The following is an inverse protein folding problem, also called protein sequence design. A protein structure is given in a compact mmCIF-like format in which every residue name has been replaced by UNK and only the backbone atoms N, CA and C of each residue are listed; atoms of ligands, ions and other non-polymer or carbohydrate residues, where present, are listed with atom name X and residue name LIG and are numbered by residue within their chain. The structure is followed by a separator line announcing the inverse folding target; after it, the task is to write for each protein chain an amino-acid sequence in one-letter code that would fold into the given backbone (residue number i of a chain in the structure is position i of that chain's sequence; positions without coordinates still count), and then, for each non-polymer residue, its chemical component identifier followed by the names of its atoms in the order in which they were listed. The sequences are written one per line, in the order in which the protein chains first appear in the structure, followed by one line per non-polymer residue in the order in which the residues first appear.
data_IF_575261817672
#
_entry.id   IF_575261817672
#
_cell.length_a   1.000
_cell.length_b   1.000
_cell.length_c   1.000
_cell.angle_alpha   90.00
_cell.angle_beta   90.00
_cell.angle_gamma   90.00
#
_symmetry.space_group_name_H-M   'P 1'
#
loop_
_entity.id
_entity.type
_entity.pdbx_description
1 polymer ?
#
# COMPACT_ATOMS: atom_id res chain seq x y z
N UNK A 1 1.68 -18.36 -7.93
CA UNK A 1 2.30 -18.18 -6.17
C UNK A 1 1.31 -16.90 -5.59
N UNK A 2 0.35 -17.76 -4.85
CA UNK A 2 -0.66 -16.76 -4.28
C UNK A 2 -0.40 -16.86 -2.70
N UNK A 3 0.19 -15.68 -2.31
CA UNK A 3 0.91 -15.45 -0.85
C UNK A 3 -0.56 -14.85 0.01
N UNK A 4 -0.99 -16.12 1.58
CA UNK A 4 -1.77 -16.04 2.14
C UNK A 4 -1.23 -14.81 2.72
N UNK A 5 -2.23 -13.66 3.02
CA UNK A 5 -1.94 -12.36 3.82
C UNK A 5 -2.79 -13.04 5.26
N UNK A 6 -2.39 -12.50 6.19
CA UNK A 6 -2.85 -12.96 7.88
C UNK A 6 -4.25 -12.47 8.04
N UNK A 7 -5.05 -13.05 7.92
CA UNK A 7 -6.54 -12.78 8.30
C UNK A 7 -7.31 -12.34 10.04
N UNK A 8 -5.99 -12.20 11.15
CA UNK A 8 -6.40 -11.88 12.19
C UNK A 8 -6.87 -10.32 12.74
N UNK A 9 -6.16 -9.38 11.74
CA UNK A 9 -6.56 -8.19 11.60
C UNK A 9 -6.41 -7.82 10.02
N UNK A 10 -8.03 -7.48 9.93
CA UNK A 10 -8.46 -6.76 8.67
C UNK A 10 -7.46 -6.18 8.06
N UNK A 11 -7.06 -5.94 7.06
CA UNK A 11 -5.37 -6.01 6.51
C UNK A 11 -5.75 -4.14 6.88
N UNK A 12 -6.29 -3.31 7.11
CA UNK A 12 -6.95 -1.93 7.26
C UNK A 12 -7.35 -1.42 8.98
N UNK A 13 -7.53 -2.27 10.07
CA UNK A 13 -7.51 -1.62 10.89
C UNK A 13 -8.73 -0.85 11.11
N UNK A 14 -9.86 -1.19 10.76
CA UNK A 14 -11.27 -0.18 10.75
C UNK A 14 -11.57 1.23 10.21
N UNK A 15 -9.99 1.29 9.22
CA UNK A 15 -10.22 2.36 8.18
C UNK A 15 -11.76 2.15 7.14
N UNK A 16 -11.55 0.53 6.62
CA UNK A 16 -12.55 0.76 5.56
C UNK A 16 -14.05 0.64 5.95
N UNK A 17 -14.48 0.13 7.01
CA UNK A 17 -15.84 0.52 7.74
C UNK A 17 -15.75 1.60 8.21
N UNK A 18 -15.35 2.43 8.94
CA UNK A 18 -14.85 4.06 8.48
C UNK A 18 -15.70 4.85 7.22
N UNK A 19 -14.86 4.44 6.75
CA UNK A 19 -14.96 4.93 4.78
C UNK A 19 -16.47 4.49 4.23
N UNK A 20 -16.41 3.54 4.11
CA UNK A 20 -17.89 3.16 3.36
C UNK A 20 -19.15 3.90 4.16
N UNK A 21 -18.84 4.77 5.45
CA UNK A 21 -20.18 5.22 6.40
C UNK A 21 -19.59 6.37 5.66
N UNK A 22 -18.58 7.02 5.65
CA UNK A 22 -18.82 8.34 5.18
C UNK A 22 -18.88 8.71 3.54
N UNK A 23 -18.53 7.73 2.22
CA UNK A 23 -19.11 7.76 1.66
C UNK A 23 -20.70 7.81 1.11
N UNK A 24 -21.33 6.39 2.36
CA UNK A 24 -23.04 6.60 2.03
C UNK A 24 -22.80 8.03 2.70
N UNK A 25 -22.51 8.45 3.86
CA UNK A 25 -23.20 10.07 3.60
C UNK A 25 -22.93 11.16 2.80
N UNK A 26 -21.67 11.13 1.96
CA UNK A 26 -21.85 11.37 0.89
C UNK A 26 -22.64 11.79 -0.39
N UNK A 27 -23.03 10.39 -0.24
CA UNK A 27 -23.80 10.03 -1.15
C UNK A 27 -25.00 10.28 -1.25
N UNK A 28 -25.89 9.85 0.10
CA UNK A 28 -27.22 10.81 1.03
C UNK A 28 -26.62 12.64 0.90
N UNK A 29 -26.22 12.91 1.08
CA UNK A 29 -25.62 14.71 0.87
C UNK A 29 -26.02 14.70 -0.91
N UNK A 30 -25.14 14.39 -1.71
CA UNK A 30 -25.25 13.95 -3.59
C UNK A 30 -27.02 14.47 -3.69
N UNK A 31 -27.63 13.41 -3.06
CA UNK A 31 -28.75 13.01 -3.60
C UNK A 31 -29.87 14.68 -3.14
N UNK A 32 -29.96 14.81 -2.00
CA UNK A 32 -30.36 16.04 -1.18
C UNK A 32 -29.73 17.17 -1.72
N UNK A 33 -28.73 17.66 -2.19
CA UNK A 33 -28.47 18.61 -3.17
C UNK A 33 -28.69 18.45 -4.53
N UNK A 34 -29.23 16.96 -5.19
CA UNK A 34 -29.39 17.27 -6.22
C UNK A 34 -28.14 17.41 -7.29
N UNK A 35 -26.78 16.91 -6.42
CA UNK A 35 -25.36 16.99 -7.30
C UNK A 35 -25.19 15.52 -7.51
N UNK A 36 -23.80 15.44 -8.94
CA UNK A 36 -23.59 14.31 -8.83
C UNK A 36 -22.60 13.78 -7.57
N UNK A 37 -22.55 13.01 -7.49
CA UNK A 37 -21.51 12.69 -6.49
C UNK A 37 -20.28 12.99 -6.39
N UNK A 38 -19.76 12.59 -7.74
CA UNK A 38 -18.20 13.03 -8.04
C UNK A 38 -17.74 14.20 -7.82
N UNK A 39 -18.94 15.31 -7.87
CA UNK A 39 -18.57 16.67 -7.59
C UNK A 39 -18.74 17.04 -6.37
N UNK A 40 -20.02 16.35 -5.49
CA UNK A 40 -19.57 16.65 -3.97
C UNK A 40 -18.24 16.11 -3.48
N UNK A 41 -17.78 14.91 -3.63
CA UNK A 41 -16.37 13.96 -3.46
C UNK A 41 -15.70 15.21 -3.33
N UNK A 42 -15.53 15.66 -4.71
CA UNK A 42 -14.18 16.69 -5.23
C UNK A 42 -14.10 17.88 -4.74
N UNK A 43 -15.70 18.78 -4.50
CA UNK A 43 -15.66 19.81 -3.37
C UNK A 43 -15.30 19.91 -1.87
N UNK A 44 -14.86 18.57 -1.86
CA UNK A 44 -14.97 18.55 -0.03
C UNK A 44 -13.48 17.99 -0.04
N UNK A 45 -12.33 17.52 -1.04
CA UNK A 45 -11.29 17.09 -0.92
C UNK A 45 -10.49 18.36 -0.01
N UNK A 46 -9.31 17.86 0.90
CA UNK A 46 -8.41 18.58 1.49
C UNK A 46 -7.86 19.47 0.95
N UNK A 47 -7.74 20.63 1.17
CA UNK A 47 -6.59 21.66 0.62
C UNK A 47 -4.97 22.19 1.87
N UNK A 48 -4.11 22.76 0.82
CA UNK A 48 -3.06 22.76 1.42
C UNK A 48 -3.16 23.26 2.73
N UNK A 49 -2.40 22.60 4.12
CA UNK A 49 -2.54 23.42 5.31
C UNK A 49 -3.76 23.08 5.68
N UNK A 50 -4.89 22.59 5.51
CA UNK A 50 -5.83 21.95 6.45
C UNK A 50 -5.20 20.82 7.07
N UNK A 51 -6.35 20.44 8.00
CA UNK A 51 -6.02 20.03 9.19
C UNK A 51 -7.06 18.48 9.24
N UNK A 52 -6.60 17.33 9.79
CA UNK A 52 -7.56 15.92 9.60
C UNK A 52 -7.80 16.49 11.23
N UNK A 53 -9.22 15.65 11.33
CA UNK A 53 -10.04 15.93 12.58
C UNK A 53 -9.44 15.65 13.71
N UNK A 54 -7.99 14.72 13.84
CA UNK A 54 -7.28 15.15 14.96
C UNK A 54 -5.99 15.78 15.15
N UNK A 55 -5.96 16.82 14.07
CA UNK A 55 -5.04 17.78 13.93
C UNK A 55 -4.13 17.57 13.60
N UNK A 56 -3.80 16.70 12.78
CA UNK A 56 -2.06 16.52 12.06
C UNK A 56 -2.61 17.14 10.77
N UNK A 57 -1.78 18.16 10.09
CA UNK A 57 -1.27 18.78 8.81
C UNK A 57 -1.41 17.18 7.58
N UNK A 58 -2.62 17.49 6.81
CA UNK A 58 -2.55 16.79 5.69
C UNK A 58 -1.39 17.75 4.55
N UNK A 59 -0.51 16.46 4.59
CA UNK A 59 0.77 16.79 3.97
C UNK A 59 0.62 16.71 2.48
N UNK A 60 1.32 17.42 1.67
CA UNK A 60 1.28 17.31 0.27
C UNK A 60 -0.56 17.10 -0.66
N UNK A 61 -1.77 17.63 0.60
CA UNK A 61 -3.01 17.64 0.13
C UNK A 61 -3.42 17.85 -1.73
N UNK A 62 -2.65 18.36 -2.25
CA UNK A 62 -3.15 19.11 -3.51
C UNK A 62 -2.93 17.02 -4.37
N UNK A 63 -2.12 16.45 -4.10
CA UNK A 63 -2.30 15.14 -4.55
C UNK A 63 -3.47 14.57 -5.10
N UNK A 64 -4.45 14.49 -4.02
CA UNK A 64 -5.50 13.62 -4.24
C UNK A 64 -6.50 14.88 -5.40
N UNK A 65 -5.88 16.08 -5.48
CA UNK A 65 -7.04 16.76 -7.00
C UNK A 65 -5.98 16.30 -8.25
N UNK A 66 -5.05 15.92 -8.22
CA UNK A 66 -3.82 15.42 -9.49
C UNK A 66 -4.48 14.05 -9.80
N UNK A 67 -4.30 13.41 -9.01
CA UNK A 67 -4.93 11.97 -8.83
C UNK A 67 -6.42 11.70 -9.43
N UNK A 68 -7.20 12.72 -8.54
CA UNK A 68 -8.73 12.70 -9.35
C UNK A 68 -8.91 13.41 -10.83
N UNK A 69 -7.91 13.98 -11.12
CA UNK A 69 -8.42 14.74 -12.52
C UNK A 69 -7.90 13.95 -13.53
N UNK A 70 -6.55 13.46 -12.88
CA UNK A 70 -6.11 12.52 -14.20
C UNK A 70 -6.56 11.21 -14.28
N UNK A 71 -7.50 10.76 -13.20
CA UNK A 71 -8.06 9.32 -13.33
C UNK A 71 -9.40 10.08 -13.89
N UNK A 72 -10.09 11.00 -13.88
CA UNK A 72 -10.98 11.02 -14.95
C UNK A 72 -10.99 11.41 -16.24
N UNK A 73 -9.85 12.07 -16.45
CA UNK A 73 -9.53 12.48 -17.70
C UNK A 73 -8.84 10.37 -18.65
N UNK A 74 -8.03 9.84 -17.86
CA UNK A 74 -7.53 8.67 -18.28
C UNK A 74 -8.33 7.37 -18.70
N UNK A 75 -9.43 7.18 -17.74
CA UNK A 75 -10.28 6.65 -17.39
C UNK A 75 -11.56 7.27 -18.90
N UNK A 76 -11.57 7.94 -19.22
CA UNK A 76 -12.81 8.24 -20.08
C UNK A 76 -14.28 8.60 -19.55
N UNK A 77 -14.05 8.92 -18.18
CA UNK A 77 -14.82 9.15 -17.06
C UNK A 77 -16.45 9.56 -17.56
N UNK A 78 -16.40 10.99 -18.06
CA UNK A 78 -17.40 11.76 -18.35
C UNK A 78 -18.16 10.91 -19.76
N UNK A 79 -17.15 10.82 -20.65
CA UNK A 79 -17.71 9.87 -22.24
C UNK A 79 -18.37 8.46 -21.56
N UNK A 80 -17.85 7.92 -20.58
CA UNK A 80 -18.43 6.54 -20.07
C UNK A 80 -19.93 6.58 -19.33
N UNK A 81 -19.62 7.92 -17.99
CA UNK A 81 -21.05 8.33 -18.01
C UNK A 81 -21.71 8.53 -19.01
N UNK A 82 -21.63 9.60 -20.14
CA UNK A 82 -22.68 9.62 -20.77
C UNK A 82 -23.38 8.49 -21.98
N UNK A 83 -22.53 7.59 -22.20
CA UNK A 83 -22.71 5.99 -22.72
C UNK A 83 -23.85 5.30 -21.73
N UNK A 84 -23.02 5.19 -20.38
CA UNK A 84 -24.39 4.29 -19.57
C UNK A 84 -25.90 5.16 -19.47
N UNK A 85 -25.73 6.45 -19.81
CA UNK A 85 -27.35 6.70 -19.66
C UNK A 85 -27.76 6.45 -20.61
N UNK A 86 -27.06 6.39 -21.73
CA UNK A 86 -27.87 6.32 -22.98
C UNK A 86 -28.28 4.25 -23.34
N UNK A 87 -26.59 3.30 -22.52
CA UNK A 87 -27.23 1.51 -22.43
C UNK A 87 -28.55 1.61 -21.49
N UNK A 88 -28.24 2.69 -20.39
CA UNK A 88 -29.33 2.49 -19.40
C UNK A 88 -30.93 2.77 -19.68
N UNK A 89 -31.49 3.75 -20.73
CA UNK A 89 -32.34 4.21 -21.54
C UNK A 89 -32.86 2.68 -22.79
N UNK A 90 -31.96 2.34 -22.90
CA UNK A 90 -32.18 1.07 -24.32
C UNK A 90 -32.76 0.16 -23.65
N UNK A 91 -31.82 -0.41 -21.91
CA UNK A 91 -32.30 -1.86 -21.40
C UNK A 91 -33.21 -1.86 -20.20
N UNK A 92 -34.00 -2.42 -20.12
CA UNK A 92 -34.40 -2.25 -19.18
C UNK A 92 -34.71 -3.19 -18.03
N UNK A 93 -33.93 -3.82 -18.04
CA UNK A 93 -33.59 -5.04 -17.22
C UNK A 93 -31.98 -5.39 -16.95
N UNK A 94 -31.16 -4.56 -17.74
CA UNK A 94 -29.86 -4.20 -17.32
C UNK A 94 -29.49 -3.13 -17.37
N UNK A 95 -28.77 -3.25 -16.25
CA UNK A 95 -28.21 -1.40 -16.15
C UNK A 95 -27.10 -1.66 -15.99
N UNK A 96 -25.86 -0.40 -15.84
CA UNK A 96 -24.90 0.00 -15.94
C UNK A 96 -24.37 1.16 -15.09
N UNK A 97 -23.71 0.77 -14.15
CA UNK A 97 -23.28 1.93 -13.44
C UNK A 97 -21.89 1.95 -12.94
N UNK A 98 -21.43 3.80 -12.56
CA UNK A 98 -20.33 4.21 -12.60
C UNK A 98 -19.83 4.74 -11.35
N UNK A 99 -18.99 4.57 -10.76
CA UNK A 99 -18.45 5.60 -9.79
C UNK A 99 -17.32 5.69 -9.72
N UNK A 100 -17.00 6.79 -9.30
CA UNK A 100 -15.26 7.26 -9.10
C UNK A 100 -15.16 8.07 -7.17
N UNK A 101 -13.94 6.92 -6.74
CA UNK A 101 -14.11 7.21 -5.20
C UNK A 101 -12.90 7.63 -4.93
N UNK A 102 -12.05 8.02 -4.04
CA UNK A 102 -10.79 8.66 -3.78
C UNK A 102 -10.30 8.05 -2.33
N UNK A 103 -9.29 7.72 -2.13
CA UNK A 103 -8.49 7.36 -1.02
C UNK A 103 -7.46 8.60 -0.43
N UNK A 104 -7.48 8.44 1.21
CA UNK A 104 -6.50 8.97 1.77
C UNK A 104 -5.73 8.11 3.25
N UNK A 105 -4.86 7.30 2.37
CA UNK A 105 -4.55 6.50 4.00
C UNK A 105 -3.44 7.22 4.51
N UNK A 106 -3.44 6.90 5.99
CA UNK A 106 -2.60 7.26 6.50
C UNK A 106 -1.55 5.98 7.22
N UNK A 107 0.01 5.67 6.63
CA UNK A 107 1.30 5.02 7.35
C UNK A 107 1.35 5.03 8.32
N UNK A 108 1.31 4.53 9.50
CA UNK A 108 2.02 4.49 10.74
C UNK A 108 1.66 3.57 11.28
N UNK A 109 1.93 2.68 12.52
CA UNK A 109 1.49 2.11 13.59
C UNK A 109 0.28 3.07 14.60
N UNK A 110 -0.48 2.83 14.96
CA UNK A 110 -1.24 4.12 16.01
C UNK A 110 -0.55 4.56 17.32
N UNK A 111 0.26 3.12 17.76
CA UNK A 111 0.93 2.81 18.57
C UNK A 111 2.60 3.26 18.34
N UNK A 112 3.11 4.66 19.04
CA UNK A 112 4.26 5.16 18.15
C UNK A 112 5.50 4.04 18.68
N UNK A 113 5.20 3.01 19.66
CA UNK A 113 6.46 1.92 20.19
C UNK A 113 6.59 1.05 18.86
N UNK A 114 5.37 0.51 18.15
CA UNK A 114 6.09 0.05 17.18
C UNK A 114 6.08 0.51 15.79
N UNK A 115 6.61 1.88 15.51
CA UNK A 115 7.33 2.36 14.88
C UNK A 115 8.62 2.15 14.71
N UNK A 116 9.00 1.06 14.59
CA UNK A 116 10.52 0.98 14.56
C UNK A 116 11.05 -0.37 14.15
N UNK A 117 12.35 -0.85 13.52
CA UNK A 117 12.79 -1.66 13.14
C UNK A 117 14.23 -1.88 13.26
N UNK A 118 14.91 -2.82 13.58
CA UNK A 118 16.64 -2.96 13.10
C UNK A 118 16.70 -4.12 12.63
N UNK A 119 17.95 -3.90 11.78
CA UNK A 119 18.88 -5.06 11.28
C UNK A 119 19.82 -5.12 11.47
N UNK A 120 20.23 -6.43 10.53
CA UNK A 120 22.18 -7.39 10.79
C UNK A 120 22.61 -7.14 9.69
N UNK A 121 23.45 -6.62 8.99
CA UNK A 121 24.32 -7.03 7.48
C UNK A 121 25.56 -7.64 7.69
N UNK A 122 25.88 -8.15 7.26
CA UNK A 122 27.29 -8.84 7.09
C UNK A 122 28.20 -8.82 5.89
N UNK A 123 28.91 -8.83 5.72
CA UNK A 123 29.96 -8.66 4.32
C UNK A 123 30.80 -10.04 4.44
N UNK A 124 31.04 -10.72 3.89
CA UNK A 124 31.84 -12.02 3.70
C UNK A 124 33.46 -11.47 3.00
N UNK A 125 34.15 -12.00 3.37
CA UNK A 125 35.49 -12.01 2.37
C UNK A 125 35.19 -11.86 0.68
N UNK A 126 34.57 -12.66 0.45
CA UNK A 126 34.18 -13.03 -1.04
C UNK A 126 33.45 -11.81 -1.62
N UNK A 127 33.27 -10.86 -0.99
CA UNK A 127 32.01 -9.37 -1.39
C UNK A 127 30.73 -10.21 -1.31
N UNK A 128 30.18 -11.68 -0.46
CA UNK A 128 28.49 -11.70 -0.20
C UNK A 128 28.04 -11.03 0.76
N UNK A 129 27.22 -10.31 0.37
CA UNK A 129 26.41 -10.29 1.48
C UNK A 129 25.26 -10.93 2.28
N UNK A 130 24.87 -10.55 3.66
CA UNK A 130 24.19 -11.05 4.55
C UNK A 130 23.16 -10.44 4.94
N UNK A 131 21.25 -10.55 4.99
CA UNK A 131 21.22 -9.52 5.47
C UNK A 131 19.91 -10.04 6.31
N UNK A 132 19.80 -9.86 7.29
CA UNK A 132 19.00 -10.01 8.47
C UNK A 132 17.60 -8.67 8.97
N UNK A 133 16.77 -8.92 9.01
CA UNK A 133 15.70 -7.84 9.50
C UNK A 133 14.50 -8.40 9.84
N UNK A 134 13.98 -7.73 10.58
CA UNK A 134 12.29 -7.95 11.41
C UNK A 134 11.20 -8.34 10.87
N UNK A 135 10.72 -7.72 9.38
CA UNK A 135 10.07 -7.97 8.50
C UNK A 135 9.42 -9.95 8.21
N UNK A 136 8.33 -10.24 8.23
CA UNK A 136 8.36 -11.33 7.39
C UNK A 136 7.87 -11.51 6.16
N UNK A 137 8.35 -12.04 5.28
CA UNK A 137 7.67 -12.38 3.74
C UNK A 137 6.25 -13.18 4.06
N UNK A 138 5.52 -12.66 3.57
CA UNK A 138 4.11 -12.96 3.24
C UNK A 138 3.29 -12.97 1.80
N UNK A 139 4.11 -12.41 0.94
CA UNK A 139 4.04 -12.43 -0.53
C UNK A 139 3.74 -10.74 -0.94
N UNK A 140 4.15 -10.52 0.07
CA UNK A 140 4.10 -8.51 -0.85
C UNK A 140 5.86 -8.12 -1.25
N UNK A 141 6.58 -9.11 -1.46
CA UNK A 141 7.48 -9.11 -1.60
C UNK A 141 8.62 -8.23 -1.05
N UNK A 142 8.62 -8.02 0.52
CA UNK A 142 9.22 -7.57 1.36
C UNK A 142 11.06 -8.21 1.03
N UNK A 143 10.90 -9.26 1.23
CA UNK A 143 12.34 -9.49 1.11
C UNK A 143 13.09 -9.25 -0.37
N UNK A 144 12.53 -9.19 -1.21
CA UNK A 144 12.72 -8.73 -2.31
C UNK A 144 13.39 -7.01 -2.53
N UNK A 145 12.54 -6.39 -1.86
CA UNK A 145 12.73 -4.95 -1.77
C UNK A 145 13.72 -4.52 -0.66
N UNK A 146 13.88 -5.54 0.46
CA UNK A 146 15.33 -5.27 1.25
C UNK A 146 17.04 -5.88 0.29
N UNK A 147 16.09 -6.59 -0.38
CA UNK A 147 17.47 -7.21 -1.47
C UNK A 147 17.81 -5.62 -2.10
N UNK A 148 16.88 -4.67 -2.93
CA UNK A 148 17.11 -4.33 -3.49
C UNK A 148 17.55 -2.64 -2.63
N UNK A 149 17.15 -2.13 -2.04
CA UNK A 149 17.35 -1.62 -0.70
C UNK A 149 19.17 -1.82 -0.30
N UNK A 150 19.39 -3.29 -0.04
CA UNK A 150 20.75 -3.34 0.13
C UNK A 150 21.62 -3.42 -0.77
N UNK A 151 21.48 -3.79 -2.05
CA UNK A 151 22.19 -3.98 -3.22
C UNK A 151 22.97 -2.38 -3.37
N UNK A 152 21.32 -1.36 -3.41
CA UNK A 152 21.59 0.19 -4.05
C UNK A 152 22.60 0.57 -2.98
N UNK A 153 22.33 0.51 -1.13
CA UNK A 153 22.85 0.96 -0.53
C UNK A 153 24.60 0.84 0.08
N UNK A 154 25.04 -0.54 -0.76
CA UNK A 154 26.10 -1.06 -0.91
C UNK A 154 27.01 -0.98 -2.62
N UNK A 155 25.86 -0.54 -3.43
CA UNK A 155 26.32 -0.01 -4.90
C UNK A 155 27.06 -1.73 -5.28
N UNK A 156 26.40 -2.91 -5.22
CA UNK A 156 26.49 -4.01 -5.39
C UNK A 156 25.09 -4.52 -6.53
N UNK A 157 26.00 -5.77 -7.10
CA UNK A 157 24.62 -6.59 -7.90
C UNK A 157 23.32 -7.36 -6.80
N UNK A 158 22.32 -6.91 -7.36
CA UNK A 158 21.43 -8.23 -6.55
C UNK A 158 21.78 -9.52 -6.27
N UNK A 159 22.20 -10.19 -6.96
CA UNK A 159 22.94 -11.73 -6.93
C UNK A 159 24.12 -11.58 -5.52
N UNK A 160 25.02 -10.78 -5.21
CA UNK A 160 25.52 -10.68 -3.99
C UNK A 160 25.16 -10.53 -2.92
N UNK A 161 23.95 -9.97 -2.90
CA UNK A 161 22.97 -10.43 -1.67
C UNK A 161 21.97 -10.97 -1.15
N UNK A 162 21.92 -11.61 0.14
CA UNK A 162 21.29 -12.45 0.86
C UNK A 162 20.29 -12.38 1.39
N UNK A 163 18.82 -12.31 1.20
CA UNK A 163 17.90 -11.83 2.75
C UNK A 163 17.81 -13.56 3.31
N UNK A 164 17.70 -13.50 4.79
CA UNK A 164 17.29 -14.36 5.43
C UNK A 164 16.12 -14.21 6.10
N UNK A 165 15.59 -15.50 6.11
CA UNK A 165 14.72 -15.88 6.84
C UNK A 165 14.78 -15.18 8.60
N UNK A 166 13.12 -14.21 8.73
CA UNK A 166 13.42 -13.63 9.69
C UNK A 166 13.81 -14.53 11.28
N UNK A 167 14.13 -13.99 12.13
CA UNK A 167 14.55 -15.13 13.01
C UNK A 167 15.02 -14.07 14.47
N UNK A 168 14.64 -14.62 15.58
CA UNK A 168 14.64 -13.31 17.04
C UNK A 168 16.05 -13.59 17.53
N UNK A 169 17.11 -14.54 17.44
CA UNK A 169 18.05 -14.88 17.32
C UNK A 169 19.24 -13.81 17.13
N UNK A 170 18.70 -13.68 15.36
CA UNK A 170 19.41 -12.18 14.40
C UNK A 170 19.02 -10.61 14.76
N UNK A 171 17.66 -10.95 15.09
CA UNK A 171 17.17 -9.21 15.46
C UNK A 171 15.77 -9.28 16.74
N UNK A 172 16.54 -8.90 17.70
CA UNK A 172 15.41 -9.08 18.63
C UNK A 172 14.42 -7.92 18.79
N UNK A 173 13.31 -8.15 19.66
CA UNK A 173 12.68 -7.30 19.72
C UNK A 173 11.37 -6.38 18.46
N UNK A 174 11.62 -7.30 17.64
CA UNK A 174 10.71 -6.99 16.00
C UNK A 174 9.57 -6.17 16.30
N UNK A 175 9.07 -5.61 15.77
CA UNK A 175 7.05 -5.22 15.51
C UNK A 175 6.42 -6.01 14.66
N UNK A 176 5.28 -6.29 14.86
CA UNK A 176 4.93 -6.96 13.75
C UNK A 176 5.16 -6.86 12.33
N UNK A 177 4.98 -7.39 11.18
CA UNK A 177 4.59 -6.82 9.66
C UNK A 177 3.75 -6.64 9.76
N UNK A 178 3.34 -5.00 9.91
CA UNK A 178 1.67 -4.46 9.82
C UNK A 178 1.92 -3.30 9.63
N UNK A 179 0.35 -3.01 9.34
CA UNK A 179 0.10 -1.13 9.24
C UNK A 179 1.05 -0.55 7.77
N UNK A 180 1.09 -1.73 6.81
CA UNK A 180 1.75 -1.11 5.56
C UNK A 180 3.06 -0.81 5.63
N UNK A 181 4.04 -1.00 7.22
CA UNK A 181 4.94 -0.08 7.21
C UNK A 181 6.36 -0.89 7.35
N UNK A 182 6.16 -2.21 6.85
CA UNK A 182 7.09 -3.29 6.69
C UNK A 182 8.29 -2.89 5.91
N UNK A 183 8.39 -2.52 4.41
CA UNK A 183 9.47 -2.10 4.24
C UNK A 183 10.29 -0.65 4.27
N UNK A 184 9.36 0.16 5.15
CA UNK A 184 9.58 1.34 5.35
C UNK A 184 10.47 1.13 6.77
N UNK A 185 10.16 0.54 7.63
CA UNK A 185 11.10 0.76 8.41
C UNK A 185 11.94 -0.83 8.80
N UNK A 186 11.73 -1.98 8.48
CA UNK A 186 12.67 -2.85 8.00
C UNK A 186 14.05 -2.10 6.79
N UNK A 187 13.79 -1.52 5.72
CA UNK A 187 14.09 -1.09 5.22
C UNK A 187 15.01 0.02 5.01
N UNK A 188 14.23 1.05 6.02
CA UNK A 188 15.05 2.10 6.67
C UNK A 188 16.31 1.40 7.56
N UNK A 189 16.04 0.76 8.08
CA UNK A 189 17.19 -0.10 9.21
C UNK A 189 18.63 -0.87 8.58
N UNK A 190 17.82 -1.55 7.06
CA UNK A 190 18.89 -2.44 6.59
C UNK A 190 19.78 -1.00 5.37
N UNK A 191 19.38 0.20 5.51
CA UNK A 191 19.99 1.82 4.60
C UNK A 191 21.15 1.97 5.61
N UNK A 192 20.64 2.03 6.87
CA UNK A 192 21.09 2.65 7.91
C UNK A 192 22.55 1.71 8.14
N UNK A 193 22.61 0.46 8.19
CA UNK A 193 23.70 -0.61 8.24
C UNK A 193 24.37 -0.58 7.27
N UNK A 194 23.97 -0.55 6.01
CA UNK A 194 24.76 -0.35 4.78
C UNK A 194 25.61 0.90 4.63
N UNK A 195 24.97 2.04 5.00
CA UNK A 195 25.48 3.31 5.22
C UNK A 195 26.09 3.41 5.90
N UNK A 196 26.72 2.88 7.46
CA UNK A 196 28.12 2.29 8.13
C UNK A 196 28.70 2.09 7.52
N UNK A 197 28.44 0.45 6.59
CA UNK A 197 29.09 -0.70 6.09
C UNK A 197 30.10 0.27 4.69
N UNK A 198 29.17 0.72 4.11
CA UNK A 198 29.33 1.69 2.83
C UNK A 198 30.80 2.85 3.47
N UNK A 199 30.13 3.34 4.48
CA UNK A 199 31.73 4.40 5.09
C UNK A 199 32.83 3.75 5.81
N UNK A 200 33.13 2.59 6.17
CA UNK A 200 34.23 2.10 6.37
C UNK A 200 34.68 0.87 5.49
N UNK A 201 34.22 0.67 4.32
CA UNK A 201 34.62 0.34 3.07
C UNK A 201 35.58 1.43 2.40
N UNK A 202 34.25 2.43 1.96
CA UNK A 202 35.07 3.46 1.12
C UNK A 202 36.14 3.81 1.83
N UNK A 203 36.78 3.99 3.45
CA UNK A 203 37.95 4.36 4.16
C UNK A 203 38.74 3.16 4.01
N UNK A 204 38.75 1.91 3.62
CA UNK A 204 39.31 0.66 3.68
C UNK A 204 40.39 0.57 2.25
N UNK A 205 39.35 1.42 1.31
CA UNK A 205 39.28 1.42 -0.11
C UNK A 205 40.67 2.60 -0.47
N UNK A 206 40.56 3.83 1.06
CA UNK A 206 41.55 4.83 0.79
C UNK A 206 41.06 5.71 -0.69
N UNK A 207 40.04 5.74 -0.93
CA UNK A 207 39.91 6.92 -2.26
C UNK A 207 39.90 5.81 -3.72
N UNK A 208 40.51 4.69 -3.77
CA UNK A 208 40.54 3.84 -4.76
C UNK A 208 39.29 2.92 -5.05
N UNK A 209 39.26 3.52 -6.49
CA UNK A 209 37.42 3.53 -7.38
C UNK A 209 37.81 2.36 -8.30
N UNK A 210 39.13 1.66 -8.35
CA UNK A 210 39.14 0.55 -9.67
C UNK A 210 39.28 -0.49 -8.69
N UNK A 211 39.41 -0.53 -7.28
CA UNK A 211 39.34 -2.07 -6.40
C UNK A 211 37.96 -2.64 -7.13
N UNK A 212 37.79 -3.48 -6.81
CA UNK A 212 36.88 -4.65 -7.40
C UNK A 212 35.99 -4.78 -5.67
N UNK A 213 34.68 -5.04 -5.57
CA UNK A 213 33.95 -5.15 -3.93
C UNK A 213 34.56 -6.03 -3.13
N UNK A 214 35.04 -7.39 -3.69
CA UNK A 214 35.63 -8.30 -2.92
C UNK A 214 37.39 -7.76 -2.23
N UNK A 215 37.58 -6.91 -3.47
CA UNK A 215 39.06 -6.41 -2.78
C UNK A 215 39.09 -5.46 -2.31
N UNK A 216 38.12 -4.53 -2.26
CA UNK A 216 37.77 -3.37 -0.94
C UNK A 216 37.41 -4.39 0.31
N UNK A 217 36.75 -5.48 -0.29
CA UNK A 217 36.33 -6.85 1.46
C UNK A 217 37.83 -6.99 1.90
N UNK A 218 38.26 -7.25 1.06
CA UNK A 218 39.70 -8.19 1.25
C UNK A 218 40.80 -7.19 2.14
N UNK A 219 40.58 -5.90 1.53
CA UNK A 219 41.68 -5.16 1.75
C UNK A 219 40.71 -4.44 3.87
N UNK A 220 39.62 -4.33 3.68
CA UNK A 220 39.16 -4.17 5.15
C UNK A 220 39.50 -4.91 5.94
N UNK A 221 39.34 -6.48 5.75
CA UNK A 221 39.51 -7.46 6.54
C UNK A 221 41.06 -6.90 7.02
N UNK A 222 42.27 -7.32 5.97
CA UNK A 222 43.73 -7.31 6.57
C UNK A 222 43.61 -5.70 7.12
N UNK A 223 42.76 -4.76 7.29
CA UNK A 223 43.05 -3.46 7.80
C UNK A 223 42.30 -3.78 9.39
N UNK A 224 41.73 -5.08 9.68
CA UNK A 224 40.89 -5.13 11.14
C UNK A 224 39.74 -4.62 10.83
N UNK A 225 39.20 -3.74 9.26
CA UNK A 225 38.34 -3.17 9.42
C UNK A 225 36.67 -4.08 10.27
N UNK A 226 35.89 -3.86 11.00
CA UNK A 226 34.59 -4.60 10.87
C UNK A 226 33.55 -4.52 9.49
N UNK A 227 33.41 -5.75 9.15
CA UNK A 227 32.57 -6.25 7.83
C UNK A 227 30.98 -6.60 8.86
N UNK A 228 31.01 -5.92 9.61
CA UNK A 228 29.52 -6.43 9.97
C UNK A 228 28.73 -4.99 10.69
N UNK A 229 27.00 -4.60 10.42
CA UNK A 229 27.00 -3.50 11.16
C UNK A 229 25.57 -4.33 11.50
N UNK A 230 25.12 -3.39 12.51
CA UNK A 230 23.34 -3.40 13.13
C UNK A 230 22.95 -1.82 12.43
N UNK A 231 21.95 -1.71 11.73
CA UNK A 231 21.34 -0.67 11.67
C UNK A 231 19.45 -0.94 12.08
N UNK A 232 19.36 0.83 12.35
CA UNK A 232 18.35 0.66 13.45
C UNK A 232 17.44 2.32 12.50
N UNK A 233 16.34 1.76 12.89
CA UNK A 233 14.95 2.94 12.76
C UNK A 233 13.83 3.18 13.60
N UNK A 234 14.06 4.70 13.55
CA UNK A 234 12.83 4.92 14.63
C UNK A 234 11.94 5.96 13.76
N UNK A 235 10.79 5.60 13.47
CA UNK A 235 10.03 7.01 12.69
C UNK A 235 9.64 8.13 13.22
N UNK A 236 10.29 8.93 12.71
CA UNK A 236 10.56 10.38 13.42
C UNK A 236 9.00 11.24 13.46
N UNK A 237 8.87 12.19 14.36
CA UNK A 237 8.06 13.04 14.49
C UNK A 237 6.65 12.32 14.60
N UNK A 238 6.21 10.97 14.82
CA UNK A 238 4.64 10.74 15.09
C UNK A 238 4.58 10.61 16.87
N UNK A 239 3.21 11.04 17.02
CA UNK A 239 3.04 11.47 18.28
C UNK A 239 1.30 11.38 18.47
N UNK A 240 0.28 10.53 19.32
CA UNK A 240 -0.86 11.03 19.41
C UNK A 240 -1.40 10.77 20.58
N UNK A 241 -2.15 11.90 21.46
CA UNK A 241 -2.43 12.18 22.85
C UNK A 241 -4.01 10.99 22.93
N UNK A 242 -4.31 10.17 23.65
CA UNK A 242 -5.49 9.23 23.59
C UNK A 242 -6.60 10.34 24.01
N UNK A 243 -5.78 10.72 25.38
CA UNK A 243 -7.06 11.77 26.12
C UNK A 243 -7.44 12.98 25.37
N UNK A 244 -6.97 13.77 24.46
CA UNK A 244 -7.67 14.99 23.58
C UNK A 244 -7.87 14.56 22.33
N UNK A 245 -7.18 13.12 21.64
CA UNK A 245 -7.74 12.41 20.62
C UNK A 245 -7.05 13.56 19.18
N UNK A 246 -5.83 13.85 19.91
CA UNK A 246 -4.98 14.83 18.67
C UNK A 246 -3.60 14.23 18.93
N UNK A 247 -3.11 14.59 17.81
CA UNK A 247 -1.62 14.66 17.42
C UNK A 247 -1.39 14.65 15.74
N UNK A 248 -0.01 13.77 15.51
CA UNK A 248 0.64 13.63 14.45
C UNK A 248 0.81 11.95 14.36
N UNK A 249 -0.39 11.02 13.98
CA UNK A 249 -0.60 9.46 14.36
C UNK A 249 0.37 9.07 13.17
N UNK A 250 0.57 9.64 11.88
CA UNK A 250 0.97 9.20 10.73
C UNK A 250 2.37 9.60 10.31
N UNK A 251 2.89 9.09 9.68
CA UNK A 251 4.15 9.70 9.34
C UNK A 251 4.13 10.76 7.66
N UNK A 252 3.26 9.91 7.24
CA UNK A 252 2.85 10.29 5.43
C UNK A 252 0.99 10.10 5.69
N UNK A 253 0.79 10.20 4.23
CA UNK A 253 -0.68 9.95 3.66
C UNK A 253 -0.29 9.21 1.99
N UNK A 254 -1.00 8.10 2.19
CA UNK A 254 -1.05 7.24 1.00
C UNK A 254 -2.42 7.77 -0.11
N UNK A 255 -2.50 8.52 -1.28
CA UNK A 255 -3.19 8.81 -1.90
C UNK A 255 -3.52 8.08 -2.95
N UNK A 256 -4.81 7.74 -3.35
CA UNK A 256 -5.43 7.34 -4.96
C UNK A 256 -6.77 7.35 -4.97
N UNK A 257 -7.24 6.58 -6.25
CA UNK A 257 -8.64 7.50 -6.62
C UNK A 257 -8.84 5.61 -7.93
N UNK A 258 -10.05 5.08 -7.62
CA UNK A 258 -10.41 4.17 -8.74
C UNK A 258 -11.67 4.86 -8.89
N UNK A 259 -12.05 3.91 -10.36
CA UNK A 259 -13.44 4.65 -11.42
C UNK A 259 -13.40 2.96 -11.46
N UNK A 260 -14.61 2.61 -11.35
CA UNK A 260 -15.57 1.08 -11.41
C UNK A 260 -16.91 1.38 -12.49
N UNK A 261 -16.57 0.81 -13.69
CA UNK A 261 -18.01 0.49 -14.53
C UNK A 261 -18.44 -1.21 -13.85
N UNK A 262 -20.10 -1.61 -14.03
CA UNK A 262 -20.85 -2.51 -13.51
C UNK A 262 -21.65 -2.70 -14.80
N UNK A 263 -22.14 -3.73 -14.89
CA UNK A 263 -23.34 -4.35 -15.11
C UNK A 263 -24.21 -4.74 -14.11
N UNK A 264 -25.57 -4.71 -13.97
CA UNK A 264 -26.17 -5.38 -13.67
C UNK A 264 -27.25 -6.11 -13.85
N UNK A 265 -27.62 -7.43 -13.57
CA UNK A 265 -29.04 -8.05 -14.28
C UNK A 265 -30.11 -7.98 -13.25
N UNK A 266 -31.16 -7.32 -13.83
CA UNK A 266 -31.99 -6.90 -12.53
C UNK A 266 -33.25 -8.30 -12.49
N UNK A 267 -33.01 -9.21 -12.97
CA UNK A 267 -33.78 -10.45 -12.40
C UNK A 267 -33.06 -11.20 -11.66
N UNK A 268 -31.28 -11.71 -11.59
CA UNK A 268 -30.44 -12.49 -10.76
C UNK A 268 -29.82 -11.43 -9.47
N UNK A 269 -29.91 -10.45 -9.81
CA UNK A 269 -29.22 -9.65 -8.78
C UNK A 269 -27.47 -9.57 -9.57
N UNK A 270 -27.32 -10.53 -10.31
CA UNK A 270 -26.16 -10.86 -10.76
C UNK A 270 -24.95 -9.52 -10.96
N UNK A 271 -23.56 -8.97 -10.91
CA UNK A 271 -22.80 -8.25 -11.47
C UNK A 271 -21.88 -8.88 -12.32
N UNK A 272 -21.29 -7.97 -13.23
CA UNK A 272 -20.22 -7.99 -13.98
C UNK A 272 -19.36 -6.70 -13.45
N UNK A 273 -18.49 -7.11 -13.28
CA UNK A 273 -17.15 -5.99 -13.32
C UNK A 273 -16.29 -6.07 -14.92
N UNK A 274 -17.15 -4.50 -15.95
CA UNK A 274 -16.65 -4.59 -16.97
C UNK A 274 -14.93 -4.19 -17.14
N UNK A 275 -14.42 -2.51 -16.34
CA UNK A 275 -13.64 -1.86 -16.01
C UNK A 275 -13.28 -1.24 -15.09
N UNK A 276 -11.96 -1.43 -14.89
CA UNK A 276 -11.79 -0.63 -13.56
C UNK A 276 -10.14 0.20 -13.92
N UNK A 277 -10.46 1.14 -13.84
CA UNK A 277 -8.95 2.06 -13.49
C UNK A 277 -8.06 2.67 -12.42
N UNK A 278 -7.41 2.62 -12.30
CA UNK A 278 -7.10 2.88 -10.54
C UNK A 278 -5.66 3.63 -11.12
N UNK A 279 -5.81 4.96 -9.91
CA UNK A 279 -4.69 5.61 -10.12
C UNK A 279 -3.87 6.25 -8.58
N UNK A 280 -2.90 5.51 -8.13
CA UNK A 280 -2.50 5.77 -6.79
C UNK A 280 -1.03 6.17 -6.54
N UNK A 281 -0.75 6.94 -5.74
CA UNK A 281 0.83 7.34 -5.37
C UNK A 281 1.36 6.36 -4.25
N UNK A 282 2.33 6.38 -4.98
CA UNK A 282 3.55 5.18 -4.13
C UNK A 282 4.66 5.77 -4.19
N UNK A 283 5.00 7.10 -4.25
CA UNK A 283 6.34 7.91 -3.92
C UNK A 283 6.87 7.11 -5.30
N UNK A 284 8.13 7.24 -5.03
CA UNK A 284 8.94 6.70 -6.06
C UNK A 284 9.53 4.75 -5.48
N UNK A 285 8.78 4.34 -6.81
CA UNK A 285 8.36 2.76 -6.16
C UNK A 285 9.75 2.28 -6.27
N UNK A 286 9.79 1.32 -5.23
CA UNK A 286 11.21 0.58 -5.22
C UNK A 286 11.12 -0.76 -5.96
N UNK A 287 9.91 -1.17 -6.39
CA UNK A 287 9.61 -2.17 -7.11
C UNK A 287 8.50 -2.54 -7.29
N UNK A 288 8.19 -1.39 -8.60
CA UNK A 288 6.72 -1.60 -9.85
C UNK A 288 6.39 -2.49 -9.93
N UNK A 289 6.87 -3.73 -10.00
CA UNK A 289 6.09 -4.18 -10.70
C UNK A 289 5.08 -5.46 -8.86
N UNK A 290 6.25 -5.71 -8.13
CA UNK A 290 5.50 -5.78 -6.58
C UNK A 290 4.61 -5.01 -6.40
N UNK A 291 4.87 -3.24 -6.17
CA UNK A 291 3.73 -2.60 -6.11
C UNK A 291 2.36 -2.68 -7.18
N UNK A 292 2.46 -2.69 -8.08
CA UNK A 292 1.79 -3.16 -9.03
C UNK A 292 0.26 -4.53 -8.56
N UNK A 293 1.31 -5.77 -8.46
CA UNK A 293 0.53 -6.77 -7.66
C UNK A 293 -0.47 -6.24 -6.45
N UNK A 294 0.76 -5.42 -5.22
CA UNK A 294 -0.05 -5.12 -4.13
C UNK A 294 -1.09 -4.49 -4.31
N UNK A 295 -1.89 -3.61 -5.70
CA UNK A 295 -2.66 -2.52 -5.96
C UNK A 295 -4.00 -3.76 -6.42
N UNK A 296 -3.69 -4.46 -7.40
CA UNK A 296 -4.46 -5.55 -7.88
C UNK A 296 -5.19 -6.43 -6.98
N UNK A 297 -4.04 -7.06 -5.92
CA UNK A 297 -4.56 -7.96 -4.91
C UNK A 297 -5.31 -7.21 -3.65
N UNK A 298 -4.84 -6.11 -3.54
CA UNK A 298 -5.53 -5.32 -2.49
C UNK A 298 -6.87 -5.01 -2.76
N UNK A 299 -7.36 -4.28 -4.49
CA UNK A 299 -8.40 -3.94 -5.22
C UNK A 299 -9.56 -5.15 -4.60
N UNK A 300 -8.97 -6.36 -5.42
CA UNK A 300 -9.81 -7.45 -5.63
C UNK A 300 -10.03 -8.30 -4.54
N UNK A 301 -9.15 -7.79 -3.02
CA UNK A 301 -9.91 -8.56 -1.71
C UNK A 301 -10.89 -7.72 -1.40
N UNK A 302 -10.81 -5.97 -1.70
CA UNK A 302 -11.77 -4.88 -1.27
C UNK A 302 -13.20 -5.18 -2.25
N UNK A 303 -13.29 -5.79 -3.55
CA UNK A 303 -14.03 -6.17 -4.49
C UNK A 303 -14.46 -7.56 -3.34
N UNK A 304 -14.11 -8.39 -3.11
CA UNK A 304 -14.68 -9.73 -2.28
C UNK A 304 -15.32 -9.33 -0.76
N UNK A 305 -14.54 -8.91 -0.08
CA UNK A 305 -15.54 -8.11 1.37
C UNK A 305 -16.45 -6.93 0.63
N UNK A 306 -16.25 -6.54 -0.17
CA UNK A 306 -17.99 -5.82 -0.02
C UNK A 306 -18.69 -6.31 -1.32
N UNK A 307 -18.23 -7.27 -1.74
CA UNK A 307 -20.00 -7.82 -2.77
C UNK A 307 -20.18 -8.90 -2.60
N UNK A 308 -18.78 -10.29 -2.01
CA UNK A 308 -19.76 -11.63 -2.16
C UNK A 308 -19.05 -12.30 -0.68
N UNK A 309 -18.08 -11.77 -0.04
CA UNK A 309 -17.58 -12.50 0.93
C UNK A 309 -18.50 -12.09 2.28
N UNK A 310 -19.23 -13.32 2.57
CA UNK A 310 -20.01 -13.57 4.11
C UNK A 310 -20.21 -13.91 4.48
N UNK A 311 -19.97 -14.09 5.74
CA UNK A 311 -19.71 -14.62 7.15
C UNK A 311 -21.07 -14.71 7.43
N UNK A 312 -22.00 -16.20 7.77
CA UNK A 312 -23.07 -16.69 8.11
C UNK A 312 -22.98 -17.46 9.80
N UNK A 313 -23.68 -17.53 10.52
CA UNK A 313 -24.24 -17.87 11.80
C UNK A 313 -25.23 -18.51 11.75
N UNK A 314 -25.34 -19.94 12.54
CA UNK A 314 -26.40 -20.11 12.88
C UNK A 314 -26.85 -19.52 14.00
N UNK A 315 -27.71 -20.69 14.44
CA UNK A 315 -28.81 -20.29 15.46
C UNK A 315 -28.70 -20.15 16.82
N UNK A 316 -27.15 -21.20 17.52
CA UNK A 316 -26.23 -21.23 18.32
C UNK A 316 -25.20 -20.23 18.31
N UNK A 317 -24.93 -19.53 16.99
CA UNK A 317 -23.79 -18.89 17.22
C UNK A 317 -22.20 -19.39 16.56
N UNK A 318 -22.84 -20.62 16.06
CA UNK A 318 -21.51 -21.35 15.13
C UNK A 318 -21.39 -21.06 13.92
N UNK A 319 -20.25 -20.22 13.50
CA UNK A 319 -20.32 -20.04 11.41
C UNK A 319 -20.55 -21.45 10.66
N UNK A 320 -21.42 -20.74 10.23
CA UNK A 320 -22.22 -21.80 8.90
C UNK A 320 -21.27 -22.05 7.76
N UNK A 321 -20.37 -20.32 7.59
CA UNK A 321 -19.39 -20.46 6.07
C UNK A 321 -17.90 -20.31 6.12
N UNK A 322 -17.61 -21.74 7.09
CA UNK A 322 -16.30 -22.17 7.51
C UNK A 322 -15.37 -22.97 6.48
N UNK A 323 -15.89 -22.74 5.22
CA UNK A 323 -14.96 -23.82 4.23
C UNK A 323 -15.12 -22.76 2.76
N UNK A 324 -14.38 -22.97 1.92
CA UNK A 324 -14.52 -22.95 0.61
C UNK A 324 -15.45 -23.10 -0.39
N UNK A 325 -16.59 -23.85 0.38
CA UNK A 325 -17.73 -23.96 -0.42
C UNK A 325 -18.50 -23.53 -0.26
N UNK A 326 -18.57 -22.51 1.34
CA UNK A 326 -19.73 -21.79 1.56
C UNK A 326 -18.98 -20.23 1.83
N UNK A 327 -17.70 -20.21 1.91
CA UNK A 327 -17.02 -18.72 1.98
C UNK A 327 -16.87 -18.29 0.50
N UNK A 328 -17.15 -17.07 0.11
CA UNK A 328 -16.80 -16.95 -1.62
C UNK A 328 -16.00 -16.24 -1.80
N UNK A 329 -14.17 -16.13 -1.81
CA UNK A 329 -13.52 -15.05 -2.28
C UNK A 329 -13.57 -15.18 -3.21
N UNK A 330 -13.07 -14.21 -3.97
CA UNK A 330 -13.18 -13.06 -5.24
C UNK A 330 -12.78 -14.64 -6.38
N UNK A 331 -13.08 -14.72 -7.28
CA UNK A 331 -12.55 -16.12 -8.53
C UNK A 331 -12.06 -14.76 -9.63
N UNK A 332 -12.30 -15.59 -10.85
CA UNK A 332 -11.97 -15.02 -12.35
C UNK A 332 -12.97 -14.18 -12.99
N UNK A 333 -14.15 -14.45 -12.07
CA UNK A 333 -15.42 -14.16 -12.76
C UNK A 333 -15.52 -12.45 -12.41
N UNK A 334 -14.34 -12.04 -10.90
CA UNK A 334 -15.03 -10.83 -10.33
C UNK A 334 -14.03 -9.60 -10.55
N UNK A 335 -12.71 -10.26 -11.44
CA UNK A 335 -11.98 -9.51 -11.80
C UNK A 335 -12.28 -8.80 -12.60
N UNK A 336 -11.50 -7.43 -13.09
CA UNK A 336 -12.46 -6.35 -14.21
C UNK A 336 -11.95 -7.24 -15.30
N UNK A 337 -13.05 -7.38 -16.85
CA UNK A 337 -12.46 -7.30 -17.79
C UNK A 337 -11.41 -6.55 -18.04
N UNK A 338 -11.39 -5.59 -17.96
CA UNK A 338 -10.45 -4.15 -18.28
C UNK A 338 -9.74 -3.63 -17.36
N UNK A 339 -8.83 -3.82 -16.38
CA UNK A 339 -8.20 -4.11 -15.77
C UNK A 339 -6.85 -2.54 -15.75
N UNK A 340 -6.99 -1.49 -15.57
CA UNK A 340 -5.80 -0.49 -15.71
C UNK A 340 -5.26 -0.21 -14.28
N UNK A 341 -4.19 -0.36 -13.90
CA UNK A 341 -3.74 0.27 -12.66
C UNK A 341 -2.37 0.83 -13.33
N UNK A 342 -2.30 2.06 -13.05
CA UNK A 342 -1.36 3.01 -12.94
C UNK A 342 -0.82 3.52 -11.50
N UNK A 343 0.45 4.30 -11.76
CA UNK A 343 1.03 5.11 -10.46
C UNK A 343 1.30 6.43 -10.88
N UNK A 344 1.09 7.36 -9.76
CA UNK A 344 1.37 8.63 -9.74
C UNK A 344 2.79 8.70 -10.24
N UNK A 345 3.21 9.76 -11.08
CA UNK A 345 4.60 9.84 -10.94
C UNK A 345 5.02 11.09 -10.60
N UNK A 346 6.61 11.39 -10.64
CA UNK A 346 7.15 12.72 -9.65
C UNK A 346 6.48 13.04 -8.16
N UNK A 347 6.12 11.85 -7.90
CA UNK A 347 5.63 11.79 -5.98
C UNK A 347 6.58 11.53 -5.39
N UNK A 348 7.95 11.39 -5.62
CA UNK A 348 9.01 11.27 -4.34
C UNK A 348 8.21 11.65 -2.93
N UNK A 349 8.04 10.83 -2.13
CA UNK A 349 7.97 10.72 -0.99
C UNK A 349 9.65 11.54 0.44
N UNK A 350 9.59 12.41 0.52
CA UNK A 350 10.27 12.94 1.58
C UNK A 350 10.78 11.87 2.90
N UNK A 351 12.25 11.96 3.25
CA UNK A 351 12.22 11.23 4.55
C UNK A 351 12.25 10.30 4.56
N UNK A 352 11.64 9.09 4.08
CA UNK A 352 11.70 8.25 3.68
C UNK A 352 12.72 7.13 2.84
N UNK A 353 12.62 5.43 2.83
CA UNK A 353 13.63 4.88 2.55
C UNK A 353 13.35 5.11 0.40
N UNK A 354 14.28 5.45 0.10
CA UNK A 354 14.04 5.51 -1.71
C UNK A 354 12.94 6.50 -1.94
N UNK A 355 12.36 7.18 -1.20
CA UNK A 355 11.60 8.16 -1.58
C UNK A 355 10.04 7.66 -1.65
N UNK A 356 9.84 6.14 -1.53
CA UNK A 356 8.96 5.25 -1.88
C UNK A 356 7.48 5.18 -0.34
N UNK A 357 6.60 5.15 -0.65
CA UNK A 357 5.42 4.86 -0.22
C UNK A 357 4.75 3.72 -0.02
N UNK A 358 4.47 3.27 0.75
CA UNK A 358 3.93 2.23 1.73
C UNK A 358 2.05 1.87 0.74
N UNK A 359 2.02 0.32 0.21
CA UNK A 359 1.02 0.03 -0.94
C UNK A 359 0.23 -1.15 -0.54
N UNK A 360 0.44 -1.90 0.77
CA UNK A 360 0.02 -3.19 1.10
C UNK A 360 -1.85 -3.07 1.54
N UNK A 361 -2.13 -1.91 2.10
CA UNK A 361 -3.48 -1.77 2.68
C UNK A 361 -4.13 -0.51 1.89
N UNK A 362 -3.67 0.53 1.54
CA UNK A 362 -4.46 1.68 1.05
C UNK A 362 -5.48 1.06 -0.64
N UNK A 363 -5.28 0.34 -1.24
CA UNK A 363 -5.45 -0.26 -2.56
C UNK A 363 -7.15 -1.19 -2.26
N UNK A 364 -7.09 -1.73 -0.86
CA UNK A 364 -8.48 -2.14 -0.38
C UNK A 364 -9.58 -1.45 -0.40
N UNK A 365 -9.28 0.08 0.04
CA UNK A 365 -10.45 1.21 0.16
C UNK A 365 -10.65 1.07 -1.55
N UNK A 366 -10.29 1.12 -2.60
CA UNK A 366 -10.66 1.69 -3.80
C UNK A 366 -11.52 0.77 -4.35
N UNK A 367 -12.01 -0.29 -3.87
CA UNK A 367 -13.23 -0.89 -3.94
C UNK A 367 -14.29 -0.74 -3.54
N UNK A 368 -14.31 0.46 -2.56
CA UNK A 368 -15.61 1.15 -2.36
C UNK A 368 -15.77 1.60 -3.68
N UNK A 369 -15.30 2.11 -5.13
CA UNK A 369 -16.35 2.48 -6.39
C UNK A 369 -17.09 1.36 -6.90
N UNK A 370 -16.38 -0.12 -6.71
CA UNK A 370 -17.69 -0.76 -7.20
C UNK A 370 -18.60 -1.12 -6.65
N UNK A 371 -18.66 -1.03 -4.82
CA UNK A 371 -19.58 -1.17 -4.90
C UNK A 371 -21.07 0.59 -4.82
N UNK A 372 -20.43 1.77 -4.93
CA UNK A 372 -20.60 2.63 -5.41
C UNK A 372 -21.12 2.57 -6.71
N UNK A 373 -20.98 1.97 -7.81
CA UNK A 373 -21.34 1.50 -9.27
C UNK A 373 -22.53 0.88 -8.98
N UNK A 374 -22.23 -0.25 -8.26
CA UNK A 374 -23.25 -1.10 -8.31
C UNK A 374 -24.85 -0.69 -7.63
N UNK A 375 -24.38 0.34 -7.12
CA UNK A 375 -25.48 1.50 -6.14
C UNK A 375 -26.21 2.57 -6.93
N UNK A 376 -25.22 3.06 -8.37
CA UNK A 376 -25.52 4.19 -9.21
C UNK A 376 -26.39 3.22 -10.00
#
# INVERSE_FOLDING_TARGET
MTGMICWLVNDVLGGPQGMVVIEEILAQAAQRLSLPVDVVRERNFYRNGDTTHYGQVVDDAERIGIVWKQLKETSGFDARRAGIARFNAEHPHQKRGLAITPVKFGISFTATAFNQAGASVLIFRDGSVQVNQGGTEMGQGLYTKIQQIAADGLGIPLDRVRVMSTRTDKVPNTSATAASSGTDLNGAAVADACAQLKARLTAAAAGDTSLTFPEICEAAYRQRVPLFAQGYYRTPGIHFDPKTGRGKPFHYFAFGAAVSEIEVDGFTGDYRLLRTDILQDVGDSISPIVDRGQIEGGFIQGVGWLTIEELLWDEHGRVATSSASTYKLPSWSEVPEVFNVNVLTRATQPNVVMGSKAIGEPPLMLAISVREAIRD
#
